data_IF_162877154556
#
_entry.id   IF_162877154556
#
_cell.length_a   1.000
_cell.length_b   1.000
_cell.length_c   1.000
_cell.angle_alpha   90.00
_cell.angle_beta   90.00
_cell.angle_gamma   90.00
#
_symmetry.space_group_name_H-M   'P 1'
#
loop_
_entity.id
_entity.type
_entity.pdbx_description
1 polymer ?
#
# COMPACT_ATOMS: atom_id res chain seq x y z
N UNK A 1 -17.24 -14.40 -16.84
CA UNK A 1 -17.06 -13.55 -15.71
C UNK A 1 -16.48 -14.09 -13.97
N UNK A 2 -17.10 -15.37 -13.81
CA UNK A 2 -16.23 -15.33 -12.72
C UNK A 2 -14.94 -15.91 -12.73
N UNK A 3 -15.07 -16.35 -13.81
CA UNK A 3 -13.87 -16.97 -14.48
C UNK A 3 -12.54 -16.05 -14.64
N UNK A 4 -12.62 -14.75 -15.09
CA UNK A 4 -12.19 -13.84 -15.36
C UNK A 4 -11.63 -12.92 -14.96
N UNK A 5 -12.81 -12.58 -13.20
CA UNK A 5 -12.51 -12.10 -11.85
C UNK A 5 -11.43 -12.97 -11.19
N UNK A 6 -11.55 -13.86 -11.22
CA UNK A 6 -10.36 -15.22 -11.12
C UNK A 6 -8.91 -14.92 -11.13
N UNK A 7 -9.20 -15.27 -12.47
CA UNK A 7 -7.69 -14.72 -13.57
C UNK A 7 -7.27 -13.40 -13.44
N UNK A 8 -8.05 -12.44 -13.10
CA UNK A 8 -7.75 -11.22 -12.63
C UNK A 8 -6.82 -11.12 -11.25
N UNK A 9 -7.46 -11.70 -10.21
CA UNK A 9 -6.85 -11.83 -9.19
C UNK A 9 -5.90 -12.65 -8.66
N UNK A 10 -5.60 -13.81 -9.54
CA UNK A 10 -3.92 -14.38 -9.46
C UNK A 10 -3.18 -13.11 -10.04
N UNK A 11 -3.29 -12.45 -11.06
CA UNK A 11 -2.21 -11.72 -11.45
C UNK A 11 -2.14 -10.68 -10.61
N UNK A 12 -2.80 -9.70 -10.33
CA UNK A 12 -2.68 -8.75 -9.26
C UNK A 12 -2.14 -9.24 -7.91
N UNK A 13 -2.63 -10.52 -7.54
CA UNK A 13 -2.21 -11.30 -6.53
C UNK A 13 -0.46 -11.48 -6.95
N UNK A 14 -0.31 -11.82 -7.52
CA UNK A 14 1.11 -11.96 -8.11
C UNK A 14 2.21 -10.47 -7.87
N UNK A 15 1.68 -9.68 -8.62
CA UNK A 15 2.15 -8.14 -9.08
C UNK A 15 2.08 -7.99 -7.04
N UNK A 16 0.93 -8.21 -6.56
CA UNK A 16 1.70 -7.63 -4.88
C UNK A 16 2.38 -8.35 -3.85
N UNK A 17 2.60 -9.50 -4.24
CA UNK A 17 3.77 -10.38 -3.81
C UNK A 17 4.90 -10.00 -4.01
N UNK A 18 5.11 -9.96 -5.53
CA UNK A 18 6.63 -9.03 -6.12
C UNK A 18 6.74 -7.96 -5.15
N UNK A 19 5.96 -7.19 -4.95
CA UNK A 19 5.88 -5.70 -4.29
C UNK A 19 6.26 -5.99 -3.10
N UNK A 20 5.57 -6.67 -2.43
CA UNK A 20 5.99 -6.86 -0.83
C UNK A 20 7.29 -7.02 -0.37
N UNK A 21 7.99 -8.66 -1.40
CA UNK A 21 9.27 -9.27 -0.97
C UNK A 21 10.53 -8.38 -1.74
N UNK A 22 9.86 -7.37 -2.56
CA UNK A 22 10.83 -6.32 -2.88
C UNK A 22 10.72 -4.95 -1.77
N UNK A 23 10.17 -4.90 -0.82
CA UNK A 23 9.60 -4.01 0.22
C UNK A 23 10.91 -3.93 1.22
N UNK A 24 11.79 -2.61 1.18
CA UNK A 24 13.07 -2.39 2.04
C UNK A 24 13.04 -1.28 2.83
N UNK A 25 14.19 -1.02 3.82
CA UNK A 25 14.21 0.12 4.78
C UNK A 25 14.53 1.25 3.53
N UNK A 26 13.83 2.52 3.13
CA UNK A 26 14.33 3.58 2.39
C UNK A 26 13.45 3.36 1.11
N UNK A 27 12.27 2.68 1.49
CA UNK A 27 10.98 2.89 -0.17
C UNK A 27 11.40 4.62 -0.55
N UNK A 28 11.16 4.71 -1.84
CA UNK A 28 10.61 5.86 -2.45
C UNK A 28 9.58 6.13 -2.51
N UNK A 29 8.91 7.72 -2.68
CA UNK A 29 7.64 7.83 -2.73
C UNK A 29 6.76 7.10 -3.75
N UNK A 30 7.31 7.34 -4.52
CA UNK A 30 6.29 6.11 -5.87
C UNK A 30 6.48 4.59 -5.28
N UNK A 31 7.17 4.11 -5.08
CA UNK A 31 6.82 2.72 -4.46
C UNK A 31 5.78 2.81 -3.02
N UNK A 32 5.84 3.51 -2.40
CA UNK A 32 5.23 3.53 -1.56
C UNK A 32 3.61 3.76 -2.27
N UNK A 33 3.52 5.01 -3.03
CA UNK A 33 2.25 4.71 -4.12
C UNK A 33 1.84 3.53 -4.68
N UNK A 34 2.88 3.44 -5.09
CA UNK A 34 2.63 2.02 -5.79
C UNK A 34 2.32 0.46 -5.26
N UNK A 35 2.50 0.22 -4.24
CA UNK A 35 2.28 -0.44 -3.57
C UNK A 35 1.11 -0.39 -2.83
N UNK A 36 0.84 0.82 -2.35
CA UNK A 36 -0.73 0.83 -1.68
C UNK A 36 -1.96 0.90 -2.71
N UNK A 37 -1.59 1.31 -3.73
CA UNK A 37 -2.55 1.12 -5.55
C UNK A 37 -2.77 0.06 -5.27
N UNK A 38 -1.90 -1.57 -5.51
CA UNK A 38 -1.67 -2.46 -5.75
C UNK A 38 -2.69 -3.01 -4.84
N UNK A 39 -2.52 -3.23 -3.28
CA UNK A 39 -3.00 -3.42 -2.07
C UNK A 39 -4.56 -2.99 -2.38
N UNK A 40 -5.06 -1.65 -2.42
CA UNK A 40 -6.53 -1.36 -3.13
C UNK A 40 -7.07 -2.61 -4.37
N UNK A 41 -5.96 -2.25 -5.11
CA UNK A 41 -6.61 -3.34 -6.10
C UNK A 41 -7.38 -4.54 -6.43
N UNK A 42 -6.28 -5.59 -5.33
CA UNK A 42 -6.37 -6.52 -5.01
C UNK A 42 -7.61 -7.06 -3.83
N UNK A 43 -7.65 -5.88 -2.91
CA UNK A 43 -8.78 -5.74 -1.88
C UNK A 43 -9.96 -5.70 -2.90
N UNK A 44 -10.03 -4.82 -4.42
CA UNK A 44 -11.45 -4.88 -5.17
C UNK A 44 -12.12 -6.06 -5.67
N UNK A 45 -10.82 -6.52 -6.18
CA UNK A 45 -10.57 -7.72 -7.19
C UNK A 45 -11.65 -9.08 -6.17
N UNK A 46 -11.00 -9.31 -4.56
CA UNK A 46 -11.49 -9.55 -3.37
C UNK A 46 -13.03 -9.20 -3.66
N UNK A 47 -13.66 -8.39 -3.07
CA UNK A 47 -14.59 -8.03 -3.06
C UNK A 47 -15.69 -7.89 -3.97
N UNK A 48 -15.35 -7.99 -5.72
CA UNK A 48 -15.87 -8.04 -6.33
C UNK A 48 -15.80 -9.87 -6.32
N UNK A 49 -15.09 -11.00 -6.14
CA UNK A 49 -15.08 -12.37 -6.08
C UNK A 49 -16.19 -12.59 -5.21
N UNK A 50 -16.31 -12.31 -3.57
CA UNK A 50 -17.13 -12.40 -2.66
C UNK A 50 -18.60 -12.05 -3.57
N UNK A 51 -19.18 -11.10 -3.81
CA UNK A 51 -20.40 -10.89 -4.57
C UNK A 51 -20.57 -11.74 -5.47
N UNK A 52 -19.72 -12.59 -6.12
CA UNK A 52 -20.02 -14.09 -7.20
C UNK A 52 -19.48 -14.88 -6.00
N UNK A 53 -19.79 -15.39 -4.96
CA UNK A 53 -19.05 -16.95 -4.06
C UNK A 53 -18.70 -18.22 -4.91
N UNK A 54 -17.93 -18.11 -5.41
CA UNK A 54 -17.26 -19.55 -5.88
C UNK A 54 -16.66 -20.38 -5.11
N UNK A 55 -16.75 -21.55 -4.28
CA UNK A 55 -15.86 -22.19 -3.55
C UNK A 55 -14.62 -22.85 -4.27
N UNK A 56 -14.71 -22.81 -5.43
CA UNK A 56 -13.24 -23.04 -6.29
C UNK A 56 -12.33 -21.71 -6.20
N UNK A 57 -12.89 -20.64 -5.89
CA UNK A 57 -11.18 -19.58 -5.86
C UNK A 57 -11.33 -19.10 -4.30
N UNK A 58 -12.29 -19.94 -3.24
CA UNK A 58 -11.73 -19.25 -1.84
C UNK A 58 -10.31 -19.89 -1.71
N UNK A 59 -9.25 -20.70 -2.09
CA UNK A 59 -8.07 -20.85 -1.61
C UNK A 59 -7.25 -19.58 -2.06
N UNK A 60 -7.35 -18.94 -3.60
CA UNK A 60 -7.10 -17.84 -3.90
C UNK A 60 -7.50 -16.80 -2.88
N UNK A 61 -8.66 -16.44 -2.76
CA UNK A 61 -8.66 -15.29 -2.08
C UNK A 61 -8.26 -15.38 -0.44
N UNK A 62 -7.91 -16.24 0.00
CA UNK A 62 -7.11 -16.55 1.46
C UNK A 62 -5.69 -16.29 1.00
N UNK A 63 -5.09 -16.23 -0.17
CA UNK A 63 -3.92 -16.38 -0.52
C UNK A 63 -3.47 -14.72 -0.62
N UNK A 64 -4.87 -14.13 -1.12
CA UNK A 64 -4.54 -13.12 -1.15
C UNK A 64 -4.99 -12.05 -0.13
N UNK A 65 -5.59 -12.23 0.85
CA UNK A 65 -6.19 -11.67 1.80
C UNK A 65 -5.08 -12.35 2.65
N UNK A 66 -4.00 -12.76 3.23
CA UNK A 66 -3.15 -13.23 3.73
C UNK A 66 -2.06 -12.56 3.54
N UNK A 67 -1.61 -11.82 2.20
CA UNK A 67 -0.76 -11.01 1.74
C UNK A 67 -0.67 -9.65 1.77
N UNK A 68 -2.06 -9.21 1.80
CA UNK A 68 -2.57 -8.09 2.70
C UNK A 68 -2.77 -8.06 4.14
N UNK A 69 -2.91 -8.68 4.95
CA UNK A 69 -2.90 -8.76 6.28
C UNK A 69 -1.23 -8.71 6.71
N UNK A 70 -0.39 -9.21 5.71
CA UNK A 70 1.00 -9.74 5.75
C UNK A 70 1.41 -7.74 5.87
N UNK A 71 1.22 -7.14 4.32
CA UNK A 71 0.95 -5.77 4.23
C UNK A 71 0.84 -5.23 5.41
N UNK A 72 -0.33 -5.21 5.51
CA UNK A 72 -1.07 -4.15 7.13
C UNK A 72 -0.53 -4.41 8.37
N UNK A 73 0.15 -5.85 8.46
CA UNK A 73 1.12 -5.93 9.77
C UNK A 73 2.29 -5.78 9.82
N UNK A 74 3.29 -5.90 8.54
CA UNK A 74 4.35 -5.32 9.48
C UNK A 74 4.92 -4.04 8.27
N UNK A 75 4.44 -3.87 6.63
CA UNK A 75 4.80 -2.91 5.86
C UNK A 75 4.16 -1.31 5.78
N UNK A 76 2.58 -1.37 6.67
CA UNK A 76 1.78 0.20 6.23
C UNK A 76 2.21 0.41 7.77
N UNK A 77 2.85 -0.16 9.30
CA UNK A 77 3.24 0.81 9.98
C UNK A 77 4.68 1.00 9.97
N UNK A 78 5.64 0.69 9.47
CA UNK A 78 6.84 0.76 8.87
C UNK A 78 6.72 1.91 7.45
N UNK A 79 6.23 2.09 6.90
CA UNK A 79 5.53 3.19 5.88
C UNK A 79 5.37 4.45 6.41
N UNK A 80 4.35 4.02 7.58
CA UNK A 80 3.38 5.45 8.35
C UNK A 80 4.86 6.01 9.24
N UNK A 81 5.55 5.17 10.22
CA UNK A 81 6.83 5.30 10.70
C UNK A 81 7.98 6.47 9.95
N UNK A 82 8.29 5.66 9.01
CA UNK A 82 9.14 6.55 7.88
C UNK A 82 8.58 7.76 7.62
N UNK A 83 7.39 7.48 6.74
CA UNK A 83 6.80 9.25 6.48
C UNK A 83 7.09 10.33 7.84
N UNK A 84 6.83 9.60 9.07
CA UNK A 84 6.78 10.66 9.92
C UNK A 84 8.17 11.51 10.73
N UNK A 85 8.92 10.18 10.20
CA UNK A 85 10.67 10.41 10.48
C UNK A 85 11.35 11.76 9.71
N UNK A 86 10.86 11.58 8.50
CA UNK A 86 10.89 12.18 7.11
C UNK A 86 10.89 13.55 7.24
N UNK A 87 9.36 13.31 6.97
CA UNK A 87 8.69 14.59 7.82
C UNK A 87 9.33 15.61 8.76
N UNK A 88 9.75 15.12 9.77
CA UNK A 88 10.00 15.67 11.17
C UNK A 88 11.63 16.36 10.38
N UNK A 89 12.54 15.42 10.00
CA UNK A 89 13.82 15.68 9.35
C UNK A 89 13.67 16.98 8.45
N UNK A 90 12.60 16.82 7.47
CA UNK A 90 12.88 17.87 6.92
C UNK A 90 12.33 19.20 7.72
N UNK A 91 11.21 19.07 8.32
CA UNK A 91 10.77 20.21 9.57
C UNK A 91 12.12 20.90 10.06
N UNK A 92 13.00 20.10 10.69
CA UNK A 92 13.95 20.68 11.31
C UNK A 92 15.41 20.90 10.12
N UNK A 93 15.17 20.82 9.17
CA UNK A 93 15.74 21.77 7.92
C UNK A 93 15.50 22.85 7.27
N UNK A 94 14.23 22.99 7.09
CA UNK A 94 13.43 24.28 7.24
C UNK A 94 13.53 25.38 8.07
N UNK A 95 13.61 24.58 9.51
CA UNK A 95 14.00 25.63 10.61
C UNK A 95 15.37 26.39 10.90
N UNK A 96 16.01 25.36 10.75
CA UNK A 96 17.75 25.89 10.26
C UNK A 96 17.88 26.71 9.25
N UNK A 97 17.13 27.03 8.42
CA UNK A 97 16.94 28.14 7.17
C UNK A 97 17.12 27.27 5.72
N UNK A 98 16.98 26.08 5.65
CA UNK A 98 17.26 24.88 4.19
C UNK A 98 15.91 26.13 3.39
N UNK A 99 15.24 26.66 3.04
CA UNK A 99 14.55 27.42 2.36
C UNK A 99 13.84 26.04 1.43
N UNK A 100 14.99 25.74 0.33
CA UNK A 100 14.69 24.48 -0.82
C UNK A 100 13.68 23.32 -0.20
N UNK A 101 13.64 22.75 0.93
CA UNK A 101 13.23 21.58 1.01
C UNK A 101 11.58 21.60 1.31
N UNK A 102 11.23 22.76 0.96
CA UNK A 102 9.48 22.97 1.50
C UNK A 102 8.39 22.45 -0.18
N UNK A 103 9.37 21.63 -0.67
CA UNK A 103 8.60 20.70 -1.84
C UNK A 103 8.99 19.38 -1.53
N UNK A 104 9.77 19.30 -0.91
CA UNK A 104 9.72 17.68 -0.50
C UNK A 104 9.15 17.56 0.91
N UNK A 105 8.74 18.67 1.44
CA UNK A 105 8.11 18.62 2.82
C UNK A 105 6.30 18.54 2.31
N UNK A 106 6.22 18.84 1.09
CA UNK A 106 4.67 18.77 0.42
C UNK A 106 4.58 17.60 0.21
N UNK A 107 5.59 17.00 -0.80
CA UNK A 107 5.25 15.82 -1.28
C UNK A 107 4.89 14.85 -0.23
N UNK A 108 6.18 14.76 1.07
CA UNK A 108 5.61 13.73 2.35
C UNK A 108 4.53 13.74 2.81
N UNK A 109 4.09 15.04 2.76
CA UNK A 109 2.88 15.13 3.78
C UNK A 109 1.87 14.86 2.85
N UNK A 110 1.69 15.00 1.18
CA UNK A 110 0.71 14.96 0.73
C UNK A 110 0.42 12.50 0.66
N UNK A 111 1.95 12.52 1.00
CA UNK A 111 1.94 10.67 0.65
C UNK A 111 1.14 10.31 2.25
N UNK A 112 1.89 11.13 3.11
CA UNK A 112 1.13 10.63 4.61
C UNK A 112 -0.14 10.08 4.54
N UNK A 113 -0.69 11.76 4.18
CA UNK A 113 -2.32 11.72 4.45
C UNK A 113 -2.89 10.74 3.02
N UNK A 114 -1.98 10.56 2.28
CA UNK A 114 -2.64 9.17 0.94
C UNK A 114 -2.39 7.74 1.76
N UNK A 115 -1.68 7.20 2.85
CA UNK A 115 -1.53 6.56 3.18
C UNK A 115 -2.64 6.08 4.40
N UNK A 116 -2.24 7.70 5.33
CA UNK A 116 -3.79 7.07 6.69
C UNK A 116 -5.11 7.12 6.11
N UNK A 117 -5.50 7.67 4.50
CA UNK A 117 -6.50 7.53 4.01
C UNK A 117 -6.74 6.12 3.46
N UNK A 118 -5.93 5.54 3.26
CA UNK A 118 -6.03 3.78 3.72
C UNK A 118 -6.19 3.18 4.39
N UNK A 119 -5.45 3.33 5.68
CA UNK A 119 -6.14 3.40 7.17
C UNK A 119 -7.22 3.42 7.44
N UNK A 120 -8.23 4.25 7.30
CA UNK A 120 -9.46 4.83 7.51
C UNK A 120 -10.77 3.99 6.36
N UNK A 121 -9.99 3.46 5.39
CA UNK A 121 -10.78 2.79 4.94
C UNK A 121 -10.65 1.20 5.25
N UNK A 122 -9.86 0.69 5.84
CA UNK A 122 -10.05 -0.60 6.96
C UNK A 122 -10.78 -0.53 7.84
N UNK A 123 -11.36 0.41 8.78
CA UNK A 123 -11.84 0.79 9.74
C UNK A 123 -13.81 0.55 8.76
#
# INVERSE_FOLDING_TARGET
>A
MSDDIAAMLDSESAKLARLLDAARPGITIHEIVKLYYQVINVSSIISMQRLQPDARYLGKINAADKSISRFNAELHPMISEYLDDEISKIKTRLESGESDSYDDLRKMMSTKEFVEQYEKGLE
#
